data_IF_207099665064
#
_entry.id   IF_207099665064
#
_cell.length_a   1.000
_cell.length_b   1.000
_cell.length_c   1.000
_cell.angle_alpha   90.00
_cell.angle_beta   90.00
_cell.angle_gamma   90.00
#
_symmetry.space_group_name_H-M   'P 1'
#
loop_
_entity.id
_entity.type
_entity.pdbx_description
1 polymer ?
#
# COMPACT_ATOMS: atom_id res chain seq x y z
N UNK A 1 10.85 -32.54 -22.18
CA UNK A 1 12.09 -32.03 -22.78
C UNK A 1 13.05 -30.91 -21.54
N UNK A 2 13.99 -30.47 -21.46
CA UNK A 2 14.78 -29.39 -20.91
C UNK A 2 13.36 -27.80 -20.37
N UNK A 3 13.07 -27.55 -21.71
CA UNK A 3 11.65 -26.21 -21.71
C UNK A 3 10.66 -27.23 -20.45
N UNK A 4 10.38 -28.32 -20.52
CA UNK A 4 9.24 -28.98 -20.00
C UNK A 4 9.43 -28.92 -18.26
N UNK A 5 10.93 -29.83 -18.54
CA UNK A 5 11.24 -29.97 -17.05
C UNK A 5 11.26 -28.41 -16.23
N UNK A 6 11.87 -27.29 -17.11
CA UNK A 6 12.11 -25.67 -16.59
C UNK A 6 10.51 -25.20 -16.11
N UNK A 7 9.75 -25.03 -16.86
CA UNK A 7 8.21 -25.09 -17.12
C UNK A 7 7.61 -25.58 -16.23
N UNK A 8 7.63 -26.80 -15.34
CA UNK A 8 6.98 -27.38 -14.51
C UNK A 8 7.43 -27.15 -13.34
N UNK A 9 8.94 -26.68 -12.86
CA UNK A 9 9.29 -26.42 -12.31
C UNK A 9 9.12 -24.79 -11.89
N UNK A 10 8.58 -23.99 -12.83
CA UNK A 10 8.48 -22.43 -12.53
C UNK A 10 6.48 -22.62 -12.19
N UNK A 11 5.67 -23.67 -12.50
CA UNK A 11 4.57 -23.71 -12.51
C UNK A 11 4.47 -24.45 -10.97
N UNK A 12 5.52 -25.15 -10.18
CA UNK A 12 5.80 -25.81 -9.05
C UNK A 12 5.84 -24.76 -7.82
N UNK A 13 7.26 -24.19 -8.23
CA UNK A 13 7.34 -22.82 -7.84
C UNK A 13 6.70 -21.75 -7.51
N UNK A 14 5.62 -21.19 -8.51
CA UNK A 14 4.96 -20.36 -8.16
C UNK A 14 5.13 -19.07 -8.51
N UNK A 15 6.53 -18.50 -8.19
CA UNK A 15 7.25 -17.33 -8.77
C UNK A 15 6.90 -16.64 -10.09
N UNK A 16 6.07 -15.71 -10.19
CA UNK A 16 6.41 -15.11 -11.87
C UNK A 16 7.63 -14.65 -12.40
N UNK A 17 8.46 -14.27 -11.49
CA UNK A 17 9.98 -14.40 -11.79
C UNK A 17 10.69 -15.44 -12.81
N UNK A 18 10.05 -16.76 -11.80
CA UNK A 18 10.97 -17.32 -12.70
C UNK A 18 10.08 -18.36 -13.84
N UNK A 19 8.57 -18.51 -13.74
CA UNK A 19 8.61 -18.14 -15.22
C UNK A 19 8.92 -17.14 -16.21
N UNK A 20 9.04 -15.86 -16.27
CA UNK A 20 9.32 -15.07 -16.89
C UNK A 20 10.80 -15.63 -17.17
N UNK A 21 11.94 -16.51 -16.70
CA UNK A 21 12.67 -17.05 -16.88
C UNK A 21 12.57 -17.91 -18.28
N UNK A 22 11.92 -18.70 -17.71
CA UNK A 22 11.65 -19.75 -18.63
C UNK A 22 11.22 -19.52 -19.78
N UNK A 23 9.78 -18.71 -19.74
CA UNK A 23 9.87 -18.02 -21.52
C UNK A 23 10.94 -16.99 -22.11
N UNK A 24 11.26 -16.28 -21.54
CA UNK A 24 13.11 -16.15 -21.80
C UNK A 24 13.49 -16.54 -22.73
N UNK A 25 13.83 -17.97 -21.90
CA UNK A 25 14.57 -18.76 -22.22
C UNK A 25 14.46 -19.69 -23.58
N UNK A 26 12.73 -19.91 -23.69
CA UNK A 26 12.66 -20.54 -24.86
C UNK A 26 12.51 -19.83 -25.45
N UNK A 27 12.08 -18.50 -25.95
CA UNK A 27 12.29 -17.63 -26.83
C UNK A 27 13.71 -17.44 -27.83
N UNK A 28 14.48 -17.32 -26.50
CA UNK A 28 15.72 -17.29 -27.30
C UNK A 28 16.98 -18.36 -28.08
N UNK A 29 16.08 -19.26 -27.62
CA UNK A 29 16.41 -20.89 -27.93
C UNK A 29 15.64 -20.80 -29.86
N UNK A 30 14.71 -20.83 -29.80
CA UNK A 30 14.11 -20.32 -30.90
C UNK A 30 15.14 -19.71 -32.18
N UNK A 31 15.30 -17.95 -31.12
CA UNK A 31 15.55 -17.08 -32.33
C UNK A 31 17.45 -17.37 -32.30
N UNK A 32 18.00 -17.77 -31.51
CA UNK A 32 19.43 -18.17 -31.77
C UNK A 32 20.35 -16.67 -30.92
N UNK A 33 19.71 -15.59 -30.47
CA UNK A 33 20.25 -15.04 -29.87
C UNK A 33 21.21 -14.71 -28.91
N UNK A 34 21.77 -13.53 -28.54
CA UNK A 34 23.02 -13.72 -26.90
C UNK A 34 22.17 -13.78 -26.21
N UNK A 35 22.19 -14.83 -25.54
CA UNK A 35 21.46 -15.76 -24.09
C UNK A 35 22.28 -14.91 -22.97
N UNK A 36 23.05 -14.23 -22.93
CA UNK A 36 24.04 -13.49 -21.97
C UNK A 36 22.97 -11.83 -21.96
N UNK A 37 22.93 -11.55 -22.96
CA UNK A 37 22.68 -10.12 -23.03
C UNK A 37 21.31 -10.24 -22.63
N UNK A 38 20.15 -10.84 -23.33
CA UNK A 38 18.48 -11.56 -22.42
C UNK A 38 18.63 -11.76 -20.99
N UNK A 39 19.69 -12.23 -20.65
CA UNK A 39 19.46 -12.60 -19.50
C UNK A 39 19.96 -11.77 -18.26
N UNK A 40 20.67 -11.05 -18.66
CA UNK A 40 21.55 -9.56 -18.55
C UNK A 40 20.02 -8.73 -18.48
N UNK A 41 19.22 -8.52 -18.97
CA UNK A 41 18.18 -7.57 -18.99
C UNK A 41 17.28 -8.16 -18.48
N UNK A 42 16.71 -9.34 -18.19
CA UNK A 42 16.11 -10.27 -17.39
C UNK A 42 16.31 -10.11 -15.77
N UNK A 43 17.44 -9.94 -15.54
CA UNK A 43 18.18 -9.77 -14.08
C UNK A 43 17.80 -8.23 -13.92
N UNK A 44 18.48 -7.64 -14.33
CA UNK A 44 17.83 -5.51 -14.17
C UNK A 44 16.47 -5.56 -14.16
N UNK A 45 15.55 -6.30 -14.81
CA UNK A 45 14.14 -6.24 -15.35
C UNK A 45 13.89 -6.80 -13.43
N UNK A 46 14.02 -7.73 -13.48
CA UNK A 46 13.71 -8.64 -11.86
C UNK A 46 14.59 -7.25 -10.88
N UNK A 47 15.64 -7.36 -10.47
CA UNK A 47 16.14 -5.89 -9.49
C UNK A 47 15.20 -5.07 -9.74
N UNK A 48 15.10 -4.49 -10.85
CA UNK A 48 14.22 -3.12 -10.51
C UNK A 48 12.58 -3.26 -10.16
N UNK A 49 11.81 -4.55 -10.34
CA UNK A 49 10.90 -4.83 -9.66
C UNK A 49 11.08 -5.39 -8.45
N UNK A 50 12.10 -5.72 -7.94
CA UNK A 50 11.91 -6.19 -6.41
C UNK A 50 12.67 -4.50 -5.53
N UNK A 51 13.25 -4.24 -6.05
CA UNK A 51 13.31 -2.55 -5.65
C UNK A 51 12.05 -1.41 -5.72
N UNK A 52 11.26 -1.92 -6.82
CA UNK A 52 10.08 -0.99 -6.37
C UNK A 52 9.17 -1.70 -5.17
N UNK A 53 8.83 -2.74 -5.54
CA UNK A 53 8.58 -3.76 -4.10
C UNK A 53 8.95 -2.89 -3.20
N UNK A 54 9.90 -3.14 -2.47
CA UNK A 54 10.74 -1.87 -1.23
C UNK A 54 10.32 -0.55 -1.38
N UNK A 55 10.69 0.03 -2.57
CA UNK A 55 9.99 1.74 -2.36
C UNK A 55 8.45 1.34 -2.03
N UNK A 56 7.54 0.73 -2.55
CA UNK A 56 6.35 0.82 -2.73
C UNK A 56 6.29 0.50 -0.79
N UNK A 57 6.85 -0.44 -0.21
CA UNK A 57 7.03 -0.82 1.27
C UNK A 57 7.38 0.35 2.22
N UNK A 58 8.32 1.11 1.66
CA UNK A 58 8.99 2.11 2.42
C UNK A 58 7.99 3.66 2.16
N UNK A 59 7.67 4.15 1.47
CA UNK A 59 6.90 4.61 0.87
C UNK A 59 5.36 4.74 1.71
N UNK A 60 4.38 3.75 1.92
CA UNK A 60 3.71 2.65 2.48
C UNK A 60 3.57 3.33 3.88
N UNK A 61 4.68 2.98 4.54
CA UNK A 61 4.74 3.37 5.93
C UNK A 61 5.34 4.75 6.63
N UNK A 62 5.68 5.48 5.52
CA UNK A 62 5.51 6.82 5.72
C UNK A 62 3.77 7.70 5.75
N UNK A 63 3.06 7.29 4.56
CA UNK A 63 1.79 7.80 4.15
C UNK A 63 0.97 7.01 5.85
N UNK A 64 1.20 5.71 6.08
CA UNK A 64 1.08 5.35 7.36
C UNK A 64 0.69 5.83 8.62
N UNK A 65 2.04 6.65 8.81
CA UNK A 65 2.48 7.45 9.81
C UNK A 65 1.79 8.53 9.99
N UNK A 66 1.75 9.18 8.95
CA UNK A 66 1.25 10.74 9.05
C UNK A 66 -0.06 10.35 8.87
N UNK A 67 -1.03 9.13 8.60
CA UNK A 67 -2.42 8.80 8.57
C UNK A 67 -2.41 9.14 9.80
N UNK A 68 -1.65 8.45 10.89
CA UNK A 68 -2.36 8.02 12.45
C UNK A 68 -2.35 9.45 12.84
N UNK A 69 -1.23 10.26 12.76
CA UNK A 69 -1.53 11.39 13.46
C UNK A 69 -1.86 12.53 12.88
N UNK A 70 -2.64 12.51 11.70
CA UNK A 70 -3.83 13.42 11.40
C UNK A 70 -4.98 12.96 11.80
N UNK A 71 -5.07 11.55 11.64
CA UNK A 71 -6.44 10.69 12.27
C UNK A 71 -6.53 10.71 14.44
N UNK A 72 -5.59 10.99 14.92
CA UNK A 72 -5.53 11.11 15.56
C UNK A 72 -5.59 12.59 16.07
N UNK A 73 -5.45 13.87 15.45
CA UNK A 73 -5.27 15.18 15.92
C UNK A 73 -6.80 15.70 16.74
N UNK A 74 -7.83 15.48 16.21
CA UNK A 74 -9.40 15.98 16.22
C UNK A 74 -9.89 15.20 17.70
N UNK A 75 -9.08 13.82 17.96
CA UNK A 75 -9.48 13.19 19.62
C UNK A 75 -8.67 13.88 20.76
N UNK A 76 -7.28 14.22 20.27
CA UNK A 76 -6.33 15.02 21.16
C UNK A 76 -6.84 16.33 21.38
N UNK A 77 -7.44 17.09 20.24
CA UNK A 77 -7.78 18.49 20.34
C UNK A 77 -9.14 18.36 21.30
N UNK A 78 -10.08 17.57 21.12
CA UNK A 78 -11.26 17.30 21.81
C UNK A 78 -11.07 17.06 23.11
N UNK A 79 -10.14 16.09 23.05
CA UNK A 79 -9.63 15.96 25.03
C UNK A 79 -9.11 16.97 25.57
N UNK A 80 -8.29 17.89 24.61
CA UNK A 80 -7.64 18.96 25.65
C UNK A 80 -8.63 19.85 25.84
N UNK A 81 -9.42 20.00 24.74
CA UNK A 81 -10.67 21.27 25.03
C UNK A 81 -11.54 20.18 26.70
N UNK A 82 -11.58 19.57 26.73
CA UNK A 82 -12.66 19.02 27.47
C UNK A 82 -12.17 19.42 28.93
N UNK A 83 -10.52 19.20 29.21
CA UNK A 83 -10.19 19.51 30.34
C UNK A 83 -9.95 20.98 31.02
N UNK A 84 -9.46 21.44 29.49
CA UNK A 84 -8.70 22.85 29.72
C UNK A 84 -10.53 23.80 29.57
N UNK A 85 -11.74 23.90 29.29
CA UNK A 85 -12.72 24.44 29.66
C UNK A 85 -14.37 23.18 29.33
N UNK A 86 -14.46 22.52 30.20
CA UNK A 86 -15.69 21.81 30.83
C UNK A 86 -16.81 22.32 30.41
N UNK A 87 -16.84 23.99 30.55
CA UNK A 87 -18.00 24.60 29.90
C UNK A 87 -18.33 24.76 27.86
N UNK A 88 -16.89 24.83 27.65
CA UNK A 88 -17.28 25.14 26.15
C UNK A 88 -17.52 23.84 25.58
N UNK A 89 -17.10 22.71 25.52
CA UNK A 89 -17.62 21.17 25.58
C UNK A 89 -19.26 20.49 26.27
N UNK A 90 -19.39 21.70 27.70
CA UNK A 90 -21.08 21.28 27.76
C UNK A 90 -22.07 21.65 26.86
N UNK A 91 -21.62 23.38 26.25
CA UNK A 91 -22.46 23.60 25.00
C UNK A 91 -22.92 22.40 24.01
N UNK A 92 -21.66 22.24 23.61
CA UNK A 92 -21.88 20.66 22.38
C UNK A 92 -22.77 19.80 22.58
N UNK A 93 -23.01 19.31 23.54
CA UNK A 93 -24.38 18.39 24.29
C UNK A 93 -25.79 19.18 24.46
N UNK A 94 -25.63 20.39 24.93
CA UNK A 94 -27.28 21.21 25.39
C UNK A 94 -27.61 22.05 23.63
N UNK A 95 -26.92 22.54 22.41
CA UNK A 95 -27.44 23.16 21.54
C UNK A 95 -27.34 22.28 20.31
N UNK A 96 -28.18 21.73 20.00
CA UNK A 96 -28.93 20.78 19.18
C UNK A 96 -28.00 21.43 17.28
N UNK A 97 -27.33 22.58 17.31
CA UNK A 97 -26.80 22.79 16.11
C UNK A 97 -25.25 22.38 16.29
N UNK A 98 -24.65 22.55 17.31
CA UNK A 98 -23.62 21.76 18.05
C UNK A 98 -23.68 20.10 17.36
N UNK A 99 -24.56 20.13 18.04
CA UNK A 99 -24.70 18.43 17.87
C UNK A 99 -24.88 17.74 16.25
N UNK A 100 -25.63 18.46 15.67
CA UNK A 100 -25.59 18.30 14.28
C UNK A 100 -24.36 18.75 13.34
N UNK A 101 -23.81 19.24 13.76
CA UNK A 101 -22.56 19.94 13.21
C UNK A 101 -21.42 19.13 13.67
N UNK A 102 -21.38 18.37 15.09
CA UNK A 102 -21.10 17.13 15.55
C UNK A 102 -20.81 15.86 14.88
N UNK A 103 -21.74 15.18 14.43
CA UNK A 103 -22.71 13.93 13.65
C UNK A 103 -21.94 14.26 12.01
N UNK A 104 -22.88 15.60 11.32
CA UNK A 104 -21.61 15.81 10.33
C UNK A 104 -20.09 15.64 10.32
N UNK A 105 -19.49 15.91 11.29
CA UNK A 105 -17.86 16.00 11.62
C UNK A 105 -17.45 15.04 11.97
N UNK A 106 -18.12 13.90 12.01
CA UNK A 106 -17.83 12.23 12.96
C UNK A 106 -18.14 11.59 10.91
N UNK A 107 -19.07 12.38 10.43
CA UNK A 107 -19.04 11.23 9.21
C UNK A 107 -17.78 11.26 8.17
N UNK A 108 -17.80 12.54 8.43
CA UNK A 108 -16.76 13.59 7.24
C UNK A 108 -15.26 12.60 7.64
N UNK A 109 -15.28 12.72 9.04
CA UNK A 109 -13.87 11.84 9.44
C UNK A 109 -13.70 10.62 9.27
N UNK A 110 -15.02 9.85 8.96
CA UNK A 110 -15.36 8.52 8.77
C UNK A 110 -14.72 8.04 7.92
N UNK A 111 -15.19 8.84 6.88
CA UNK A 111 -15.22 9.03 5.30
C UNK A 111 -13.67 9.29 5.47
N UNK A 112 -12.98 10.01 5.64
CA UNK A 112 -11.14 9.89 5.52
C UNK A 112 -10.69 8.95 6.30
N UNK A 113 -10.71 8.48 7.19
CA UNK A 113 -10.48 7.47 7.75
C UNK A 113 -10.53 6.26 7.15
N UNK A 114 -11.75 6.06 6.36
CA UNK A 114 -11.84 4.93 5.42
C UNK A 114 -11.37 4.81 4.23
N UNK A 115 -11.05 6.49 3.90
CA UNK A 115 -10.38 6.25 2.38
C UNK A 115 -8.48 5.98 3.00
N UNK A 116 -8.22 6.69 4.07
CA UNK A 116 -6.98 5.97 4.45
C UNK A 116 -6.65 4.84 4.66
N UNK A 117 -7.48 3.84 5.25
CA UNK A 117 -7.43 2.76 5.57
C UNK A 117 -7.59 2.06 4.07
N UNK A 118 -7.99 2.25 3.13
CA UNK A 118 -8.02 1.54 1.57
C UNK A 118 -7.07 2.13 1.06
N UNK A 119 -6.08 3.12 1.03
CA UNK A 119 -4.93 3.29 0.31
C UNK A 119 -4.00 2.56 0.94
N UNK A 120 -3.76 2.25 2.40
CA UNK A 120 -2.90 1.08 3.46
C UNK A 120 -3.18 0.12 2.86
N UNK A 121 -4.42 -0.30 2.61
CA UNK A 121 -4.33 -2.03 2.53
C UNK A 121 -3.92 -2.49 0.70
N UNK A 122 -4.05 -1.05 -0.06
CA UNK A 122 -3.74 -1.28 -1.48
C UNK A 122 -2.05 -0.79 -1.59
N UNK A 123 -1.30 -1.09 -0.72
CA UNK A 123 0.23 -1.50 -0.71
C UNK A 123 0.59 -2.43 -0.16
N UNK A 124 -0.45 -3.26 0.55
CA UNK A 124 0.02 -4.54 1.32
C UNK A 124 -0.49 -5.80 -0.06
#
# INVERSE_FOLDING_TARGET
SMEEALQETGDKLGIPEFNFFCITLAIQRETGGNLAETLSNLSEVLRKRSQMKLKIRAMSSESKASAYIVGALPFIVFTMIWWINPSYIGGFFTDERLIVTGLGGLVWMSIGAFIMAKMVSFEI
#
